data_IF_841737951585
#
_entry.id   IF_841737951585
#
_cell.length_a   1.000
_cell.length_b   1.000
_cell.length_c   1.000
_cell.angle_alpha   90.00
_cell.angle_beta   90.00
_cell.angle_gamma   90.00
#
_symmetry.space_group_name_H-M   'P 1'
#
loop_
_entity.id
_entity.type
_entity.pdbx_description
1 polymer ?
#
# COMPACT_ATOMS: atom_id res chain seq x y z
N UNK A 1 -65.67 -74.91 6.61
CA UNK A 1 -64.85 -73.75 5.65
C UNK A 1 -64.45 -72.21 7.14
N UNK A 2 -63.49 -72.86 7.63
CA UNK A 2 -62.93 -71.99 8.52
C UNK A 2 -61.13 -71.50 8.80
N UNK A 3 -60.87 -71.19 7.59
CA UNK A 3 -59.13 -71.36 7.67
C UNK A 3 -58.77 -70.34 6.36
N UNK A 4 -59.19 -69.34 6.28
CA UNK A 4 -59.05 -68.21 5.74
C UNK A 4 -58.58 -66.66 5.58
N UNK A 5 -59.72 -66.83 6.88
CA UNK A 5 -60.22 -65.34 7.65
C UNK A 5 -59.40 -65.00 9.22
N UNK A 6 -58.15 -65.29 8.87
CA UNK A 6 -57.59 -64.90 10.06
C UNK A 6 -55.89 -64.57 9.70
N UNK A 7 -55.49 -64.77 8.51
CA UNK A 7 -54.18 -64.62 7.53
C UNK A 7 -54.33 -63.25 7.26
N UNK A 8 -55.57 -62.83 6.86
CA UNK A 8 -55.16 -61.15 6.59
C UNK A 8 -55.42 -60.21 6.92
N UNK A 9 -55.56 -60.28 8.78
CA UNK A 9 -55.28 -59.45 10.05
C UNK A 9 -54.46 -59.18 10.81
N UNK A 10 -53.35 -60.51 10.25
CA UNK A 10 -51.83 -60.58 10.44
C UNK A 10 -51.22 -59.72 9.20
N UNK A 11 -51.33 -59.37 7.90
CA UNK A 11 -50.52 -58.57 7.24
C UNK A 11 -50.73 -56.93 7.33
N UNK A 12 -51.84 -56.42 7.77
CA UNK A 12 -52.19 -55.19 8.10
C UNK A 12 -51.65 -54.88 9.64
N UNK A 13 -51.09 -55.36 10.41
CA UNK A 13 -50.78 -55.06 11.37
C UNK A 13 -48.68 -55.38 11.33
N UNK A 14 -48.50 -54.97 10.34
CA UNK A 14 -46.96 -54.91 9.89
C UNK A 14 -46.15 -53.82 9.41
N UNK A 15 -47.30 -52.92 9.38
CA UNK A 15 -46.91 -51.50 8.66
C UNK A 15 -47.24 -49.88 9.24
N UNK A 16 -46.72 -49.83 10.53
CA UNK A 16 -47.21 -48.41 11.09
C UNK A 16 -45.91 -48.32 12.46
N UNK A 17 -44.76 -49.02 12.43
CA UNK A 17 -43.66 -48.39 12.25
C UNK A 17 -42.56 -48.28 11.82
N UNK A 18 -43.00 -47.81 10.21
CA UNK A 18 -42.23 -46.99 9.82
C UNK A 18 -41.76 -45.82 10.59
N UNK A 19 -40.78 -45.55 11.12
CA UNK A 19 -40.47 -44.58 11.76
C UNK A 19 -40.12 -43.59 10.38
N UNK A 20 -40.50 -43.01 10.60
CA UNK A 20 -39.85 -41.96 9.64
C UNK A 20 -39.02 -41.38 10.50
N UNK A 21 -37.63 -41.70 9.76
CA UNK A 21 -36.33 -41.07 10.08
C UNK A 21 -37.09 -39.86 9.59
N UNK A 22 -37.35 -38.69 10.26
CA UNK A 22 -36.75 -37.33 10.02
C UNK A 22 -35.56 -37.08 9.46
N UNK A 23 -35.44 -37.77 8.03
CA UNK A 23 -34.19 -37.14 7.76
C UNK A 23 -33.87 -35.55 7.83
N UNK A 24 -33.30 -35.15 8.75
CA UNK A 24 -32.76 -33.96 9.11
C UNK A 24 -31.96 -33.69 8.01
N UNK A 25 -33.05 -32.39 6.97
CA UNK A 25 -33.09 -31.74 6.18
C UNK A 25 -32.22 -31.21 6.25
N UNK A 26 -30.81 -31.65 5.82
CA UNK A 26 -29.21 -30.48 6.34
C UNK A 26 -29.25 -29.37 5.60
N UNK A 27 -29.77 -28.84 6.21
CA UNK A 27 -30.25 -27.30 6.04
C UNK A 27 -28.82 -26.85 5.65
N UNK A 28 -27.85 -26.89 5.17
CA UNK A 28 -26.27 -26.24 5.33
C UNK A 28 -27.04 -24.84 5.46
N UNK A 29 -26.61 -24.48 7.09
CA UNK A 29 -26.79 -23.57 7.56
C UNK A 29 -25.68 -22.40 6.81
N UNK A 30 -25.84 -21.47 5.29
CA UNK A 30 -25.43 -20.48 4.81
C UNK A 30 -25.00 -19.30 5.98
N UNK A 31 -23.29 -19.42 6.08
CA UNK A 31 -22.61 -18.36 7.04
C UNK A 31 -22.40 -17.26 5.89
N UNK A 32 -23.75 -16.32 6.49
CA UNK A 32 -23.46 -14.92 5.74
C UNK A 32 -22.92 -13.77 6.42
N UNK A 33 -21.87 -14.54 7.45
CA UNK A 33 -20.70 -13.62 8.19
C UNK A 33 -19.54 -13.83 7.54
N UNK A 34 -19.29 -15.05 6.35
CA UNK A 34 -18.33 -14.94 5.52
C UNK A 34 -17.52 -13.60 4.76
N UNK A 35 -16.09 -13.54 4.57
CA UNK A 35 -15.66 -12.24 3.72
C UNK A 35 -16.21 -12.34 2.34
N UNK A 36 -16.58 -13.11 1.68
CA UNK A 36 -17.64 -12.97 -0.11
C UNK A 36 -18.56 -12.10 0.88
N UNK A 37 -19.39 -12.61 1.51
CA UNK A 37 -20.57 -11.70 2.04
C UNK A 37 -20.54 -10.65 2.45
N UNK A 38 -19.42 -9.98 3.27
CA UNK A 38 -19.41 -9.05 3.83
C UNK A 38 -18.70 -7.82 2.78
N UNK A 39 -18.02 -8.55 2.36
CA UNK A 39 -17.43 -7.51 0.81
C UNK A 39 -18.52 -7.30 -0.35
N UNK A 40 -19.54 -8.16 -0.31
CA UNK A 40 -20.49 -7.75 -1.14
C UNK A 40 -21.29 -7.24 -0.70
N UNK A 41 -21.94 -7.09 0.74
CA UNK A 41 -23.02 -6.18 1.09
C UNK A 41 -22.52 -4.79 1.78
N UNK A 42 -21.08 -5.17 1.86
CA UNK A 42 -20.37 -3.10 2.16
C UNK A 42 -20.68 -1.91 0.64
N UNK A 43 -21.36 -1.43 1.32
CA UNK A 43 -21.36 -0.66 -0.21
C UNK A 43 -20.41 0.54 -0.44
N UNK A 44 -19.62 0.91 0.31
CA UNK A 44 -17.99 1.28 0.84
C UNK A 44 -16.87 0.60 -0.07
N UNK A 45 -17.00 -0.78 -0.67
CA UNK A 45 -15.86 -1.86 -0.88
C UNK A 45 -16.76 -1.88 -2.38
N UNK A 46 -17.80 -1.26 -3.14
CA UNK A 46 -18.71 -2.04 -4.23
C UNK A 46 -17.58 -2.11 -5.67
N UNK A 47 -16.49 -1.35 -5.55
CA UNK A 47 -15.41 -1.29 -6.97
C UNK A 47 -14.51 -2.40 -6.08
N UNK A 48 -14.57 -3.03 -5.55
CA UNK A 48 -13.57 -4.13 -4.93
C UNK A 48 -14.44 -5.18 -5.37
N UNK A 49 -15.67 -5.28 -5.08
CA UNK A 49 -16.59 -6.35 -4.89
C UNK A 49 -16.82 -6.63 -6.54
N UNK A 50 -16.66 -5.30 -7.37
CA UNK A 50 -16.81 -5.56 -8.50
C UNK A 50 -15.73 -6.76 -9.36
N UNK A 51 -14.18 -6.08 -8.38
CA UNK A 51 -13.23 -7.16 -9.01
C UNK A 51 -13.45 -8.37 -8.74
N UNK A 52 -13.62 -8.39 -7.50
CA UNK A 52 -13.93 -9.90 -6.42
C UNK A 52 -14.93 -10.65 -7.63
N UNK A 53 -15.50 -10.09 -8.22
CA UNK A 53 -17.22 -11.15 -8.45
C UNK A 53 -16.04 -11.29 -9.86
N UNK A 54 -15.00 -10.90 -10.31
CA UNK A 54 -14.54 -11.30 -11.63
C UNK A 54 -13.40 -12.54 -11.80
N UNK A 55 -12.93 -12.56 -10.08
CA UNK A 55 -12.00 -13.49 -9.72
C UNK A 55 -12.86 -14.83 -9.30
N UNK A 56 -11.76 -15.77 -9.24
CA UNK A 56 -12.41 -17.20 -8.76
C UNK A 56 -12.09 -17.34 -7.19
N UNK A 57 -11.57 -15.98 -6.95
CA UNK A 57 -11.26 -15.90 -5.56
C UNK A 57 -12.84 -15.81 -4.78
N UNK A 58 -13.87 -15.17 -5.73
CA UNK A 58 -15.32 -14.93 -4.66
C UNK A 58 -15.84 -15.96 -4.20
N UNK A 59 -15.27 -17.23 -4.83
CA UNK A 59 -16.40 -18.57 -4.35
C UNK A 59 -14.95 -19.16 -3.33
N UNK A 60 -13.71 -18.63 -3.52
CA UNK A 60 -13.24 -19.21 -2.17
C UNK A 60 -13.99 -18.98 -0.52
N UNK A 61 -13.55 -17.10 -0.92
CA UNK A 61 -14.27 -16.33 0.44
C UNK A 61 -15.50 -16.37 0.52
N UNK A 62 -16.10 -17.24 -0.19
CA UNK A 62 -17.48 -17.91 0.39
C UNK A 62 -17.22 -19.26 0.81
N UNK A 63 -16.41 -20.13 0.47
CA UNK A 63 -16.06 -21.29 1.33
C UNK A 63 -15.61 -21.36 2.72
N UNK A 64 -15.01 -22.85 3.50
CA UNK A 64 -14.36 -22.86 4.41
C UNK A 64 -12.75 -22.21 3.75
N UNK A 65 -11.94 -21.75 5.03
CA UNK A 65 -10.67 -21.70 5.09
C UNK A 65 -10.27 -20.56 5.83
N UNK A 66 -9.09 -19.54 5.87
CA UNK A 66 -8.86 -18.65 6.59
C UNK A 66 -8.14 -17.72 5.75
N UNK A 67 -8.70 -16.72 5.74
CA UNK A 67 -8.13 -15.35 4.78
C UNK A 67 -7.69 -14.04 5.98
N UNK A 68 -7.09 -13.40 4.83
CA UNK A 68 -7.28 -11.91 5.18
C UNK A 68 -7.10 -11.00 4.10
N UNK A 69 -8.15 -10.20 4.07
CA UNK A 69 -7.89 -9.50 2.61
C UNK A 69 -7.70 -8.10 2.80
N UNK A 70 -7.10 -7.45 2.13
CA UNK A 70 -6.70 -6.26 2.28
C UNK A 70 -7.76 -5.47 1.15
N UNK A 71 -8.57 -4.84 1.65
CA UNK A 71 -9.25 -3.70 0.66
C UNK A 71 -9.46 -2.66 0.78
N UNK A 72 -9.29 -1.86 -0.84
CA UNK A 72 -9.14 -0.73 -0.77
C UNK A 72 -10.33 -0.24 -0.70
N UNK A 73 -10.94 1.08 -0.11
CA UNK A 73 -12.00 1.76 0.02
C UNK A 73 -12.26 1.87 -1.47
N UNK A 74 -13.77 2.35 -1.75
CA UNK A 74 -14.14 3.19 -2.83
C UNK A 74 -13.53 4.66 -3.38
N UNK A 75 -13.25 5.18 -2.39
CA UNK A 75 -12.23 6.80 -2.56
C UNK A 75 -10.83 6.33 -2.50
N UNK A 76 -10.71 5.20 -2.44
CA UNK A 76 -9.18 4.71 -2.46
C UNK A 76 -8.97 4.71 -3.82
N UNK A 77 -9.78 3.52 -4.67
CA UNK A 77 -10.62 3.22 -6.01
C UNK A 77 -10.28 4.39 -7.38
N UNK A 78 -11.36 5.35 -6.30
CA UNK A 78 -11.26 6.59 -7.22
C UNK A 78 -10.08 7.30 -7.29
N UNK A 79 -9.40 7.45 -6.23
CA UNK A 79 -7.62 8.29 -6.91
C UNK A 79 -7.38 7.79 -7.91
N UNK A 80 -7.08 6.90 -7.66
CA UNK A 80 -6.39 5.90 -9.14
C UNK A 80 -7.23 6.36 -10.34
N UNK A 81 -8.22 6.68 -10.22
CA UNK A 81 -9.27 6.92 -11.60
C UNK A 81 -10.20 5.34 -11.99
N UNK A 82 -10.06 5.00 -10.73
CA UNK A 82 -10.77 3.49 -11.05
C UNK A 82 -12.15 3.33 -10.22
N UNK A 83 -13.21 3.11 -11.29
CA UNK A 83 -15.43 3.17 -10.74
C UNK A 83 -15.46 1.77 -10.81
N UNK A 84 -16.09 1.04 -10.38
CA UNK A 84 -16.96 -0.85 -10.67
C UNK A 84 -17.17 -0.45 -12.31
N UNK A 85 -17.30 0.44 -12.74
CA UNK A 85 -17.76 0.38 -14.15
C UNK A 85 -16.11 -0.11 -14.96
N UNK A 86 -15.26 0.88 -14.88
CA UNK A 86 -13.73 0.31 -15.09
C UNK A 86 -13.17 -0.88 -14.64
N UNK A 87 -13.80 -1.28 -13.38
CA UNK A 87 -12.89 -2.41 -12.83
C UNK A 87 -13.94 -3.62 -13.09
N UNK A 88 -15.37 -3.40 -14.18
CA UNK A 88 -15.74 -4.34 -14.81
C UNK A 88 -15.12 -4.70 -16.23
N UNK A 89 -14.66 -3.79 -17.23
CA UNK A 89 -13.73 -4.34 -17.87
C UNK A 89 -11.94 -4.36 -17.98
N UNK A 90 -11.45 -4.12 -17.00
CA UNK A 90 -10.45 -4.44 -17.09
C UNK A 90 -9.55 -5.60 -17.25
N UNK A 91 -8.40 -5.86 -17.72
CA UNK A 91 -8.05 -7.31 -18.48
C UNK A 91 -8.28 -8.55 -17.18
N UNK A 92 -8.52 -9.72 -16.96
CA UNK A 92 -8.69 -10.34 -16.08
C UNK A 92 -7.33 -11.36 -15.55
N UNK A 93 -6.46 -11.50 -16.61
CA UNK A 93 -4.91 -11.66 -15.85
C UNK A 93 -5.20 -10.71 -14.36
N UNK A 94 -5.01 -9.14 -14.76
CA UNK A 94 -4.45 -8.15 -14.08
C UNK A 94 -5.59 -8.18 -12.48
N UNK A 95 -6.71 -8.62 -13.04
CA UNK A 95 -7.73 -9.04 -12.03
C UNK A 95 -7.45 -10.04 -11.25
N UNK A 96 -6.73 -11.21 -11.49
CA UNK A 96 -6.23 -12.26 -11.03
C UNK A 96 -5.06 -12.29 -9.74
N UNK A 97 -4.45 -11.57 -10.52
CA UNK A 97 -3.00 -10.90 -10.15
C UNK A 97 -3.17 -9.75 -8.73
N UNK A 98 -4.44 -8.98 -9.09
CA UNK A 98 -4.22 -7.77 -7.78
C UNK A 98 -5.13 -8.56 -6.69
N UNK A 99 -6.43 -9.49 -7.09
CA UNK A 99 -7.03 -10.13 -6.00
C UNK A 99 -6.53 -11.26 -4.99
N UNK A 100 -5.53 -11.95 -5.44
CA UNK A 100 -4.21 -12.79 -5.23
C UNK A 100 -3.33 -12.13 -4.75
N UNK A 101 -3.05 -10.95 -4.92
CA UNK A 101 -1.73 -9.60 -4.10
C UNK A 101 -2.69 -9.19 -2.95
N UNK A 102 -3.99 -8.76 -3.06
CA UNK A 102 -4.93 -8.15 -1.90
C UNK A 102 -5.37 -9.65 -1.03
N UNK A 103 -4.74 -11.03 -1.12
CA UNK A 103 -5.50 -11.88 -0.19
C UNK A 103 -4.28 -12.09 -0.07
N UNK A 104 -4.28 -12.57 1.47
CA UNK A 104 -3.15 -13.06 2.28
C UNK A 104 -3.82 -14.67 3.20
N UNK A 105 -3.14 -15.43 2.86
CA UNK A 105 -3.36 -17.17 3.09
C UNK A 105 -2.98 -17.15 4.89
N UNK A 106 -4.44 -17.33 5.78
CA UNK A 106 -3.94 -17.37 7.28
C UNK A 106 -4.76 -16.47 7.57
N UNK A 107 -4.97 -16.23 8.88
CA UNK A 107 -5.61 -15.25 10.02
C UNK A 107 -4.64 -14.47 10.37
N UNK A 108 -4.36 -13.07 10.29
CA UNK A 108 -3.84 -11.82 10.37
C UNK A 108 -4.49 -11.13 10.89
N UNK A 109 -4.48 -10.70 12.49
CA UNK A 109 -5.07 -10.02 13.54
C UNK A 109 -4.15 -9.00 13.53
N UNK A 110 -4.56 -7.72 12.90
CA UNK A 110 -3.17 -6.43 12.68
C UNK A 110 -3.28 -5.56 14.30
N UNK A 111 -4.47 -5.83 14.72
CA UNK A 111 -4.84 -5.52 16.31
C UNK A 111 -3.55 -6.03 17.18
N UNK A 112 -3.02 -7.44 16.60
CA UNK A 112 -2.37 -8.44 17.83
C UNK A 112 -1.07 -8.44 17.01
N UNK A 113 -0.51 -7.60 15.90
CA UNK A 113 0.99 -8.03 14.98
C UNK A 113 1.75 -7.27 16.09
N UNK A 114 2.99 -7.98 16.62
CA UNK A 114 4.06 -6.52 17.21
C UNK A 114 3.99 -5.59 16.86
N UNK A 115 4.19 -3.99 17.65
CA UNK A 115 4.58 -3.13 17.24
C UNK A 115 5.81 -2.91 16.57
N UNK A 116 5.88 -3.15 15.43
CA UNK A 116 6.58 -3.28 14.30
C UNK A 116 6.96 -2.75 12.99
N UNK A 117 7.70 -1.78 12.56
CA UNK A 117 7.33 -1.48 11.06
C UNK A 117 7.98 -2.58 9.98
N UNK A 118 7.29 -2.66 8.88
CA UNK A 118 7.57 -3.36 7.63
C UNK A 118 7.50 -4.42 7.95
N UNK A 119 6.74 -5.50 8.40
CA UNK A 119 6.78 -6.73 9.09
C UNK A 119 6.23 -7.72 7.91
N UNK A 120 7.19 -8.07 6.93
CA UNK A 120 6.77 -8.94 5.68
C UNK A 120 5.68 -9.96 6.14
N UNK A 121 4.63 -9.89 5.23
CA UNK A 121 3.81 -11.30 4.99
C UNK A 121 3.68 -11.16 3.91
N UNK A 122 3.49 -13.00 3.17
CA UNK A 122 3.39 -13.55 2.11
C UNK A 122 1.82 -13.30 1.61
N UNK A 123 1.64 -12.84 0.31
CA UNK A 123 0.26 -12.66 -0.01
C UNK A 123 0.53 -13.89 -1.20
N UNK A 124 -0.97 -14.10 -1.57
CA UNK A 124 -1.68 -15.39 -2.35
C UNK A 124 -0.89 -15.54 -3.70
N UNK A 125 -0.12 -13.91 -4.26
CA UNK A 125 0.28 -14.03 -5.77
C UNK A 125 1.78 -14.05 -5.55
N UNK A 126 2.42 -14.67 -4.52
CA UNK A 126 3.52 -14.54 -4.09
C UNK A 126 4.53 -13.51 -4.30
N UNK A 127 4.16 -12.64 -3.32
CA UNK A 127 4.63 -10.97 -3.26
C UNK A 127 4.92 -11.01 -1.86
N UNK A 128 5.35 -9.72 -1.30
CA UNK A 128 5.30 -9.60 -0.18
C UNK A 128 4.45 -8.12 0.30
N UNK A 129 3.83 -8.42 1.27
CA UNK A 129 3.59 -6.91 1.46
C UNK A 129 3.95 -6.54 2.85
N UNK A 130 4.29 -5.04 3.43
CA UNK A 130 4.96 -4.80 4.35
C UNK A 130 3.87 -4.41 5.24
N UNK A 131 3.48 -5.01 6.42
CA UNK A 131 2.35 -4.31 7.78
C UNK A 131 4.04 -3.37 8.62
N UNK A 132 3.12 -2.07 8.85
CA UNK A 132 3.75 -1.58 10.16
C UNK A 132 2.67 -1.03 11.18
N UNK A 133 3.22 -1.41 12.51
CA UNK A 133 2.92 -1.07 13.51
C UNK A 133 3.29 -0.25 14.51
N UNK A 134 2.59 1.04 15.09
CA UNK A 134 3.33 1.71 16.08
C UNK A 134 2.08 2.72 16.11
N UNK A 135 2.57 3.45 17.75
CA UNK A 135 2.42 4.16 18.49
C UNK A 135 2.68 5.66 18.14
N UNK A 136 1.88 6.75 17.99
CA UNK A 136 1.99 8.23 17.60
C UNK A 136 1.01 8.59 18.68
N UNK A 137 1.55 9.83 19.10
CA UNK A 137 0.57 10.80 20.03
C UNK A 137 -0.41 9.85 20.79
N UNK A 138 -0.36 8.62 21.06
CA UNK A 138 -1.07 7.81 21.55
C UNK A 138 -1.92 6.80 21.30
N UNK A 139 -1.87 7.20 19.71
CA UNK A 139 -3.15 6.39 18.96
C UNK A 139 -2.16 5.70 18.07
N UNK A 140 -2.73 4.24 18.09
CA UNK A 140 -1.82 3.02 17.35
C UNK A 140 -2.29 3.48 15.70
N UNK A 141 -1.08 3.48 15.08
CA UNK A 141 -1.12 3.79 13.36
C UNK A 141 -0.83 2.02 12.58
N UNK A 142 -1.71 2.17 11.82
CA UNK A 142 -1.39 0.55 10.96
C UNK A 142 -1.28 1.11 9.84
N UNK A 143 -0.65 0.40 8.91
CA UNK A 143 -0.23 0.65 7.72
C UNK A 143 0.30 -0.79 6.93
N UNK A 144 -0.22 -0.63 5.24
CA UNK A 144 0.24 -1.72 4.38
C UNK A 144 0.95 -1.19 3.63
N UNK A 145 2.32 -1.56 2.80
CA UNK A 145 3.37 -0.72 1.89
C UNK A 145 3.04 1.16 2.54
N UNK A 146 3.18 1.15 3.59
CA UNK A 146 2.66 2.55 4.06
C UNK A 146 1.56 3.50 3.40
N UNK A 147 0.98 2.38 3.10
CA UNK A 147 -0.90 2.78 3.26
C UNK A 147 -1.32 2.89 4.27
N UNK A 148 -2.63 3.92 5.08
CA UNK A 148 -3.12 3.50 6.18
C UNK A 148 -4.38 2.56 6.17
N UNK A 149 -4.11 1.93 7.27
CA UNK A 149 -5.64 1.13 7.41
C UNK A 149 -6.71 1.75 7.80
N UNK A 150 -7.64 2.07 7.72
CA UNK A 150 -9.04 3.24 7.56
C UNK A 150 -9.91 1.92 8.93
N UNK A 151 -9.82 0.67 8.46
CA UNK A 151 -10.74 -0.09 9.51
C UNK A 151 -10.04 -1.41 9.93
N UNK A 152 -8.94 -2.11 10.72
CA UNK A 152 -8.90 -2.85 10.54
C UNK A 152 -9.36 -4.49 11.28
N UNK A 153 -9.11 -5.37 10.93
CA UNK A 153 -9.65 -6.59 11.67
C UNK A 153 -11.26 -6.78 11.37
N UNK A 154 -11.81 -6.28 10.81
CA UNK A 154 -13.31 -6.05 10.10
C UNK A 154 -13.23 -7.52 10.00
N UNK A 155 -14.18 -8.76 11.01
CA UNK A 155 -14.26 -9.62 11.27
C UNK A 155 -15.25 -10.04 11.04
N UNK A 156 -15.02 -11.69 10.12
CA UNK A 156 -15.86 -12.59 9.33
C UNK A 156 -15.33 -13.95 9.73
N UNK A 157 -16.17 -14.83 9.72
CA UNK A 157 -16.22 -16.32 10.40
C UNK A 157 -14.99 -16.46 9.40
N UNK A 158 -14.52 -16.76 8.64
CA UNK A 158 -13.64 -17.34 7.45
C UNK A 158 -12.28 -16.52 7.75
N UNK A 159 -11.86 -15.04 8.34
CA UNK A 159 -11.31 -14.13 8.77
C UNK A 159 -11.35 -13.13 8.68
N UNK A 160 -10.55 -12.43 8.63
CA UNK A 160 -10.19 -10.57 8.24
C UNK A 160 -10.15 -9.70 7.23
N UNK A 161 -11.20 -8.75 7.20
CA UNK A 161 -10.82 -7.76 6.06
C UNK A 161 -9.73 -6.77 6.61
N UNK A 162 -8.90 -6.51 6.20
CA UNK A 162 -8.07 -5.02 6.19
C UNK A 162 -8.53 -3.70 5.61
N UNK A 163 -9.70 -2.96 5.76
CA UNK A 163 -10.02 -1.81 5.08
C UNK A 163 -8.34 -0.57 4.98
N UNK A 164 -7.96 -0.66 3.37
CA UNK A 164 -7.44 0.72 2.99
C UNK A 164 -7.49 1.67 2.61
N UNK A 165 -6.62 2.66 3.01
CA UNK A 165 -6.60 3.95 2.01
C UNK A 165 -6.58 4.79 0.71
N UNK A 166 -5.68 3.36 0.26
CA UNK A 166 -5.08 3.18 -0.91
C UNK A 166 -5.30 1.88 -1.90
N UNK A 167 -5.38 1.98 -2.71
CA UNK A 167 -5.24 0.85 -3.70
C UNK A 167 -3.67 0.74 -3.63
N UNK A 168 -3.25 -0.86 -3.51
CA UNK A 168 -1.98 -1.26 -3.92
C UNK A 168 -2.11 -1.88 -5.26
N UNK A 169 -0.94 -1.37 -5.64
CA UNK A 169 -0.54 -1.55 -7.06
C UNK A 169 -0.12 -3.23 -6.54
N UNK A 170 -0.57 -4.33 -7.56
CA UNK A 170 -0.15 -5.73 -7.30
C UNK A 170 1.56 -5.65 -7.82
N UNK A 171 2.46 -6.27 -6.25
CA UNK A 171 3.63 -6.36 -7.13
C UNK A 171 3.53 -7.66 -7.97
N UNK A 172 4.43 -7.23 -8.37
CA UNK A 172 4.80 -8.29 -9.39
C UNK A 172 6.89 -8.62 -9.88
N UNK A 173 7.24 -8.26 -9.28
CA UNK A 173 8.81 -8.03 -9.12
C UNK A 173 9.18 -8.58 -7.86
N UNK A 174 10.09 -9.33 -7.94
CA UNK A 174 11.24 -10.20 -6.91
C UNK A 174 12.37 -9.19 -6.62
N UNK A 175 12.33 -8.35 -7.34
CA UNK A 175 13.99 -7.78 -7.01
C UNK A 175 13.66 -6.03 -7.24
N UNK A 176 14.11 -5.04 -6.60
CA UNK A 176 14.14 -3.76 -7.11
C UNK A 176 14.95 -3.62 -8.57
N UNK A 177 15.87 -4.52 -9.21
CA UNK A 177 16.55 -4.25 -10.50
C UNK A 177 15.09 -4.38 -11.41
N UNK A 178 14.57 -5.86 -11.38
CA UNK A 178 13.73 -5.87 -12.29
C UNK A 178 12.23 -5.17 -12.83
N UNK A 179 12.10 -4.77 -11.19
CA UNK A 179 11.17 -2.96 -11.27
C UNK A 179 11.60 -2.06 -12.13
N UNK A 180 12.98 -1.38 -11.31
CA UNK A 180 13.84 -0.21 -12.10
C UNK A 180 13.65 -0.60 -13.54
N UNK A 181 14.33 -2.10 -14.28
CA UNK A 181 13.70 -1.97 -15.64
C UNK A 181 12.90 -1.46 -16.40
N UNK A 182 11.60 -1.89 -15.46
CA UNK A 182 10.36 -1.75 -15.87
C UNK A 182 9.80 0.16 -16.03
N UNK A 183 10.73 0.97 -15.37
CA UNK A 183 10.38 2.50 -15.47
C UNK A 183 10.78 3.18 -16.92
N UNK A 184 10.38 3.25 -17.56
CA UNK A 184 10.12 4.38 -18.69
C UNK A 184 10.99 5.30 -18.51
N UNK A 185 11.17 6.01 -17.32
CA UNK A 185 11.08 7.18 -16.78
C UNK A 185 12.83 7.52 -16.37
N UNK A 186 13.03 6.08 -16.31
CA UNK A 186 14.49 5.75 -15.22
C UNK A 186 15.28 5.21 -15.89
N UNK A 187 15.41 5.15 -17.36
CA UNK A 187 16.16 4.36 -18.10
C UNK A 187 17.94 4.45 -17.44
N UNK A 188 18.26 5.62 -17.42
CA UNK A 188 19.12 6.22 -17.49
C UNK A 188 19.58 5.64 -15.93
N UNK A 189 19.23 6.22 -14.85
CA UNK A 189 19.80 5.83 -13.69
C UNK A 189 19.57 3.56 -13.86
N UNK A 190 18.89 2.78 -14.20
CA UNK A 190 19.25 1.73 -14.38
C UNK A 190 20.67 1.55 -15.29
N UNK A 191 20.75 2.14 -16.38
CA UNK A 191 22.05 1.99 -16.68
C UNK A 191 23.26 2.29 -15.62
N UNK A 192 23.23 3.58 -14.92
CA UNK A 192 23.94 4.16 -14.11
C UNK A 192 24.56 2.94 -12.63
N UNK A 193 23.29 2.41 -12.32
CA UNK A 193 23.21 1.50 -11.38
C UNK A 193 24.09 -0.50 -12.19
N UNK A 194 23.52 -0.64 -12.94
CA UNK A 194 24.45 -1.72 -14.03
C UNK A 194 25.99 -1.33 -14.15
N UNK A 195 25.88 -0.30 -14.63
CA UNK A 195 27.41 0.30 -14.63
C UNK A 195 28.19 0.36 -13.40
N UNK A 196 27.67 0.83 -12.60
CA UNK A 196 28.62 0.80 -11.14
C UNK A 196 29.08 -0.49 -10.56
N UNK A 197 28.15 -1.56 -11.00
CA UNK A 197 28.05 -3.29 -10.40
C UNK A 197 27.74 -2.73 -8.81
N UNK A 198 26.63 -1.67 -8.77
CA UNK A 198 26.28 -2.28 -7.44
C UNK A 198 24.67 -3.18 -7.57
N UNK A 199 24.46 -3.34 -8.63
CA UNK A 199 22.74 -4.53 -9.64
C UNK A 199 22.43 -5.30 -8.12
N UNK A 200 23.87 -6.60 -8.46
CA UNK A 200 23.70 -7.45 -7.91
C UNK A 200 24.03 -7.60 -6.28
N UNK A 201 24.21 -5.78 -5.73
CA UNK A 201 24.01 -5.86 -4.08
C UNK A 201 22.80 -5.67 -3.66
N UNK A 202 22.26 -4.79 -4.61
CA UNK A 202 20.72 -4.52 -4.61
C UNK A 202 19.64 -6.02 -4.35
N UNK A 203 20.28 -6.58 -5.31
CA UNK A 203 19.46 -7.82 -5.67
C UNK A 203 19.25 -9.06 -4.53
N UNK A 204 20.49 -9.48 -3.85
CA UNK A 204 21.15 -10.10 -2.92
C UNK A 204 21.24 -9.72 -1.29
N UNK A 205 21.41 -8.26 -1.21
CA UNK A 205 21.52 -7.68 0.10
C UNK A 205 20.43 -6.85 -0.07
N UNK A 206 19.68 -7.03 1.34
CA UNK A 206 18.75 -6.07 1.76
C UNK A 206 17.68 -6.24 2.85
N UNK A 207 16.80 -5.47 3.09
CA UNK A 207 15.90 -4.65 2.38
C UNK A 207 16.70 -3.34 1.62
N UNK A 208 16.13 -2.86 0.55
CA UNK A 208 16.69 -1.24 0.68
C UNK A 208 15.73 -0.32 0.42
N UNK A 209 15.68 0.98 0.41
CA UNK A 209 14.43 1.75 -0.15
C UNK A 209 15.36 3.26 -0.98
N UNK A 210 15.29 2.62 -2.94
CA UNK A 210 16.14 3.47 -3.21
C UNK A 210 15.13 5.13 -3.65
N UNK A 211 15.74 5.93 -4.19
CA UNK A 211 15.13 7.45 -4.90
C UNK A 211 15.80 7.51 -6.14
N UNK A 212 14.85 7.10 -6.77
CA UNK A 212 15.09 6.49 -8.59
C UNK A 212 15.40 8.03 -9.00
N UNK A 213 16.34 8.83 -9.65
CA UNK A 213 16.27 10.36 -10.45
C UNK A 213 15.41 9.72 -11.57
N UNK A 214 14.91 10.22 -12.01
CA UNK A 214 14.01 10.53 -13.33
C UNK A 214 14.97 10.78 -14.42
N UNK A 215 14.98 10.11 -15.45
CA UNK A 215 15.66 10.86 -17.11
C UNK A 215 16.00 12.56 -17.29
N UNK A 216 15.03 13.03 -16.82
CA UNK A 216 15.37 14.08 -16.87
C UNK A 216 15.82 14.62 -15.82
N UNK A 217 15.82 14.67 -14.01
CA UNK A 217 17.06 14.47 -13.13
C UNK A 217 18.45 14.15 -13.66
N UNK A 218 18.34 13.47 -14.93
CA UNK A 218 19.92 12.59 -15.12
C UNK A 218 20.40 13.77 -16.01
N UNK A 219 19.32 13.70 -16.67
CA UNK A 219 19.73 15.13 -17.89
C UNK A 219 20.44 16.34 -17.04
N UNK A 220 19.56 17.18 -16.20
CA UNK A 220 20.09 17.91 -15.58
C UNK A 220 21.29 17.96 -14.49
N UNK A 221 21.89 16.78 -14.20
CA UNK A 221 22.95 16.39 -13.72
C UNK A 221 23.90 15.98 -14.64
N UNK A 222 23.63 16.95 -15.64
CA UNK A 222 24.82 16.38 -16.72
C UNK A 222 24.85 15.52 -17.65
N UNK A 223 24.18 14.35 -17.78
CA UNK A 223 24.58 13.13 -18.88
C UNK A 223 23.45 13.64 -20.00
N UNK A 224 24.26 13.53 -21.10
CA UNK A 224 23.19 14.34 -22.22
C UNK A 224 22.00 12.82 -22.67
N UNK A 225 22.75 11.59 -22.20
CA UNK A 225 21.78 10.24 -22.86
C UNK A 225 22.22 9.20 -22.33
N UNK A 226 21.74 7.69 -22.46
CA UNK A 226 22.50 6.65 -21.70
C UNK A 226 23.57 6.77 -22.45
N UNK A 227 24.29 6.76 -23.28
CA UNK A 227 25.50 6.48 -23.82
C UNK A 227 26.42 7.35 -23.17
N UNK A 228 25.96 8.59 -22.61
CA UNK A 228 27.40 9.34 -21.45
C UNK A 228 27.08 8.70 -20.12
N UNK A 229 26.00 7.74 -19.87
CA UNK A 229 26.29 6.78 -18.77
C UNK A 229 26.78 5.85 -18.85
N UNK A 230 26.82 5.35 -20.24
CA UNK A 230 27.76 3.87 -20.36
C UNK A 230 29.19 3.98 -20.05
N UNK A 231 29.78 5.23 -20.89
CA UNK A 231 30.83 5.82 -20.95
C UNK A 231 31.62 6.75 -19.70
N UNK A 232 30.36 7.28 -18.57
CA UNK A 232 31.06 7.48 -17.62
C UNK A 232 32.13 6.61 -16.57
N UNK A 233 32.54 7.26 -15.34
CA UNK A 233 33.73 6.46 -14.67
C UNK A 233 32.62 5.74 -13.78
N UNK A 234 33.13 4.34 -13.61
CA UNK A 234 31.97 3.38 -12.69
C UNK A 234 32.55 3.82 -11.23
N UNK A 235 33.45 4.37 -10.83
CA UNK A 235 33.33 5.03 -9.64
C UNK A 235 32.48 6.18 -9.46
N UNK A 236 32.25 7.33 -10.41
CA UNK A 236 31.55 8.70 -9.89
C UNK A 236 30.09 7.85 -10.20
N UNK A 237 29.77 6.83 -10.74
CA UNK A 237 28.66 6.43 -10.73
C UNK A 237 28.10 5.40 -9.87
N UNK A 238 29.21 4.81 -8.65
CA UNK A 238 28.83 4.10 -8.03
C UNK A 238 28.69 5.00 -6.87
N UNK A 239 29.77 6.24 -6.83
CA UNK A 239 28.95 7.26 -5.87
C UNK A 239 27.70 7.55 -5.76
N UNK A 240 27.50 8.33 -7.12
CA UNK A 240 25.69 9.01 -7.43
C UNK A 240 24.96 7.65 -7.03
N UNK A 241 24.96 6.52 -7.49
CA UNK A 241 23.95 5.48 -6.71
C UNK A 241 23.86 5.04 -5.68
N UNK A 242 24.95 5.28 -4.98
CA UNK A 242 24.69 5.15 -3.35
C UNK A 242 24.42 6.17 -2.52
N UNK A 243 24.27 7.20 -3.12
CA UNK A 243 23.52 8.23 -2.49
C UNK A 243 22.15 8.31 -2.54
N UNK A 244 21.70 7.55 -3.38
CA UNK A 244 20.02 6.89 -3.60
C UNK A 244 19.81 6.11 -3.46
N UNK A 245 20.73 5.15 -2.55
CA UNK A 245 20.62 4.03 -1.68
C UNK A 245 20.53 4.18 -0.30
N UNK A 246 19.14 3.73 0.14
CA UNK A 246 19.00 3.71 1.61
C UNK A 246 18.69 1.82 2.38
N UNK A 247 19.84 1.93 3.20
CA UNK A 247 19.47 0.49 3.96
C UNK A 247 18.13 0.78 4.89
N UNK A 248 17.30 -0.45 4.85
CA UNK A 248 15.80 -0.72 5.21
C UNK A 248 14.69 -0.54 4.16
N UNK A 249 13.25 -0.34 4.72
CA UNK A 249 12.31 -0.82 4.20
C UNK A 249 11.69 0.78 4.55
N UNK A 250 11.63 1.85 3.84
CA UNK A 250 11.39 3.54 3.96
C UNK A 250 9.88 4.00 2.83
N UNK A 251 8.41 3.98 3.47
CA UNK A 251 7.49 4.42 3.14
C UNK A 251 7.52 5.56 3.53
N UNK A 252 6.89 6.34 2.92
CA UNK A 252 6.34 8.08 3.16
C UNK A 252 5.45 8.60 4.06
N UNK A 253 4.56 7.47 4.55
CA UNK A 253 3.80 7.71 5.89
C UNK A 253 4.28 6.70 7.19
N UNK A 254 5.56 6.17 7.21
CA UNK A 254 6.39 5.64 8.09
C UNK A 254 6.89 7.55 8.98
N UNK A 255 6.75 8.09 8.79
CA UNK A 255 7.29 9.64 8.58
C UNK A 255 5.84 10.77 8.92
N UNK A 256 5.51 11.30 9.93
CA UNK A 256 4.92 12.27 10.08
C UNK A 256 5.95 13.20 10.84
N UNK A 257 5.11 14.53 9.91
CA UNK A 257 5.67 15.99 9.62
C UNK A 257 4.70 16.42 10.71
N UNK A 258 5.70 17.39 11.64
CA UNK A 258 4.72 17.82 12.80
C UNK A 258 5.16 19.15 12.85
N UNK A 259 4.01 20.33 12.85
CA UNK A 259 4.58 21.63 12.30
C UNK A 259 3.95 22.43 13.75
N UNK A 260 4.69 22.63 14.47
CA UNK A 260 4.20 23.39 15.63
C UNK A 260 3.58 24.75 14.97
N UNK A 261 2.60 24.79 15.53
CA UNK A 261 1.54 26.05 14.76
C UNK A 261 2.11 27.33 15.46
N UNK A 262 2.59 27.50 16.58
CA UNK A 262 2.93 28.40 17.37
C UNK A 262 3.99 30.03 16.61
N UNK A 263 4.33 29.10 15.32
CA UNK A 263 5.53 29.87 14.71
C UNK A 263 5.38 30.60 13.34
N UNK A 264 4.35 30.13 12.93
CA UNK A 264 3.60 30.57 10.86
C UNK A 264 3.32 31.90 11.23
N UNK A 265 4.25 32.82 11.53
CA UNK A 265 4.51 34.53 11.19
C UNK A 265 5.23 34.65 10.04
N UNK A 266 4.37 34.93 8.63
CA UNK A 266 5.26 35.84 7.67
C UNK A 266 6.94 35.74 7.58
N UNK A 267 7.67 34.90 7.31
CA UNK A 267 8.91 34.70 6.96
C UNK A 267 9.47 34.70 5.51
N UNK A 268 10.45 35.52 5.61
CA UNK A 268 10.79 35.43 3.97
C UNK A 268 11.89 33.80 3.49
N UNK A 269 12.69 34.08 4.65
CA UNK A 269 13.55 32.76 4.76
C UNK A 269 13.08 31.85 5.38
N UNK A 270 13.77 30.52 4.80
CA UNK A 270 13.60 28.98 5.15
C UNK A 270 13.02 28.52 6.34
N UNK A 271 12.83 27.56 6.97
CA UNK A 271 12.33 27.26 8.49
C UNK A 271 12.41 25.76 9.02
N UNK A 272 12.19 25.58 10.02
CA UNK A 272 12.53 24.55 10.50
C UNK A 272 11.48 23.61 10.71
N UNK A 273 11.20 22.65 10.50
CA UNK A 273 9.78 21.82 11.44
C UNK A 273 10.54 20.18 11.78
N UNK A 274 9.51 19.93 12.40
CA UNK A 274 9.93 18.67 13.30
C UNK A 274 9.41 17.26 12.24
N UNK A 275 10.43 16.43 11.92
CA UNK A 275 9.81 15.20 11.38
C UNK A 275 9.75 14.14 12.32
N UNK A 276 8.68 13.84 12.74
CA UNK A 276 8.56 12.55 13.57
C UNK A 276 8.69 11.15 12.98
N UNK A 277 9.56 10.19 13.40
CA UNK A 277 9.87 9.05 12.98
C UNK A 277 10.15 7.93 13.66
N UNK A 278 9.79 6.72 13.44
CA UNK A 278 9.99 5.49 14.81
C UNK A 278 11.15 5.23 14.39
N UNK A 279 12.23 5.28 15.56
CA UNK A 279 13.87 4.65 15.59
C UNK A 279 13.55 3.37 15.96
N UNK A 280 13.41 2.47 15.07
CA UNK A 280 13.74 0.57 15.37
C UNK A 280 14.95 0.53 16.15
N UNK A 281 15.97 0.65 16.38
CA UNK A 281 16.41 0.42 17.01
C UNK A 281 16.41 0.69 18.68
N UNK A 282 15.52 1.77 19.00
CA UNK A 282 15.17 2.62 19.93
C UNK A 282 13.76 1.73 20.36
N UNK A 283 12.91 1.42 19.41
CA UNK A 283 11.53 1.35 19.62
C UNK A 283 10.75 2.28 20.19
N UNK A 284 11.14 3.93 19.61
CA UNK A 284 10.05 5.03 20.10
C UNK A 284 9.90 5.85 18.50
N UNK A 285 9.02 6.84 18.96
CA UNK A 285 8.92 8.27 17.86
C UNK A 285 10.18 9.27 18.59
N UNK A 286 10.98 9.57 17.54
CA UNK A 286 12.15 10.45 17.66
C UNK A 286 11.66 11.57 16.80
N UNK A 287 11.89 12.78 17.14
CA UNK A 287 11.16 14.20 16.41
C UNK A 287 12.96 14.51 16.04
N UNK A 288 12.86 14.88 14.51
CA UNK A 288 14.58 15.66 13.60
C UNK A 288 13.93 16.57 13.07
N UNK A 289 15.04 17.72 13.47
CA UNK A 289 14.53 19.27 13.06
C UNK A 289 14.96 19.14 11.23
N UNK A 290 14.09 19.23 10.39
CA UNK A 290 14.11 19.51 8.69
C UNK A 290 13.57 20.59 8.29
N UNK A 291 15.35 21.44 7.66
CA UNK A 291 15.09 22.71 7.20
C UNK A 291 14.29 22.63 5.60
N UNK A 292 13.66 23.84 5.53
CA UNK A 292 12.87 24.06 3.85
C UNK A 292 13.05 25.58 4.12
N UNK A 293 14.02 25.88 3.06
CA UNK A 293 14.10 27.17 2.49
C UNK A 293 13.43 27.65 0.70
N UNK A 294 13.40 28.54 0.72
CA UNK A 294 12.88 29.27 -0.81
C UNK A 294 11.47 29.76 -1.04
N UNK A 295 10.57 30.12 0.17
CA UNK A 295 9.02 30.36 0.08
C UNK A 295 8.43 31.29 0.48
N UNK A 296 7.47 32.06 -0.34
CA UNK A 296 7.15 33.45 -0.07
C UNK A 296 5.28 32.38 -0.24
N UNK A 297 4.76 32.83 0.40
CA UNK A 297 3.26 32.36 0.43
C UNK A 297 2.60 32.23 1.98
N UNK A 298 1.14 32.14 2.35
CA UNK A 298 0.61 32.56 3.52
C UNK A 298 0.20 30.70 3.59
N UNK A 299 0.97 30.08 4.91
CA UNK A 299 -0.07 28.92 4.48
C UNK A 299 -1.26 28.77 5.29
N UNK A 300 -2.80 28.17 4.70
CA UNK A 300 -3.63 28.28 5.56
C UNK A 300 -4.30 26.98 5.84
N UNK A 301 -4.78 26.38 6.74
CA UNK A 301 -5.19 25.29 6.77
C UNK A 301 -6.65 25.15 6.51
N UNK A 302 -7.01 24.47 6.11
CA UNK A 302 -8.28 23.77 5.75
C UNK A 302 -8.82 22.40 5.69
N UNK A 303 -9.49 22.24 7.33
CA UNK A 303 -9.73 20.76 7.29
C UNK A 303 -11.06 20.45 6.37
N UNK A 304 -10.93 19.47 5.80
CA UNK A 304 -11.70 18.77 4.65
C UNK A 304 -11.88 17.27 5.44
N UNK A 305 -12.94 17.58 6.29
CA UNK A 305 -13.91 15.79 6.81
C UNK A 305 -12.51 14.99 6.82
N UNK A 306 -12.19 14.69 8.42
CA UNK A 306 -11.38 13.44 8.75
C UNK A 306 -10.05 14.12 8.74
N UNK A 307 -9.17 13.42 9.48
CA UNK A 307 -7.50 14.08 9.78
C UNK A 307 -6.86 14.03 8.87
N UNK A 308 -7.08 14.56 7.96
CA UNK A 308 -6.26 15.44 6.82
C UNK A 308 -5.75 16.72 6.86
N UNK A 309 -4.95 17.48 7.30
CA UNK A 309 -4.11 18.63 7.22
C UNK A 309 -3.69 19.34 5.32
N UNK A 310 -4.90 19.63 4.90
CA UNK A 310 -4.13 20.21 3.88
C UNK A 310 -3.84 21.78 3.83
N UNK A 311 -2.12 21.45 3.02
CA UNK A 311 -1.80 23.59 3.22
C UNK A 311 -1.48 23.67 1.89
N UNK A 312 -2.47 24.52 1.59
CA UNK A 312 -2.40 25.59 0.39
C UNK A 312 -1.68 26.63 0.25
N UNK A 313 -0.97 26.85 -0.74
CA UNK A 313 -0.28 27.94 -0.80
C UNK A 313 -1.03 28.90 -2.31
N UNK A 314 -0.82 30.03 -2.57
CA UNK A 314 -1.33 31.10 -3.31
C UNK A 314 -0.32 31.78 -3.85
N UNK A 315 -0.16 32.06 -5.13
CA UNK A 315 0.92 33.10 -5.90
C UNK A 315 0.27 34.13 -5.96
N UNK A 316 0.53 35.71 -5.46
CA UNK A 316 0.11 36.59 -5.80
C UNK A 316 -1.41 36.95 -4.99
N UNK A 317 -1.52 38.26 -4.67
CA UNK A 317 -2.73 38.61 -4.15
C UNK A 317 -3.95 38.22 -5.27
N UNK A 318 -4.12 37.79 -5.93
CA UNK A 318 -5.61 37.31 -6.84
C UNK A 318 -6.14 36.26 -6.76
N UNK A 319 -7.33 35.45 -6.00
CA UNK A 319 -8.16 34.70 -5.73
C UNK A 319 -8.76 34.68 -7.62
N UNK A 320 -8.07 33.20 -7.76
CA UNK A 320 -8.36 32.71 -9.01
C UNK A 320 -8.99 31.28 -8.16
N UNK A 321 -9.99 30.64 -8.23
CA UNK A 321 -10.10 29.36 -7.98
C UNK A 321 -9.81 27.80 -9.02
N UNK A 322 -9.14 28.12 -9.74
CA UNK A 322 -9.01 27.16 -10.71
C UNK A 322 -7.68 26.61 -10.89
N UNK A 323 -6.25 26.68 -9.73
CA UNK A 323 -5.26 25.85 -9.45
C UNK A 323 -4.98 25.54 -8.20
N UNK A 324 -5.31 24.38 -8.26
CA UNK A 324 -4.76 23.76 -6.56
C UNK A 324 -3.84 22.97 -7.53
N UNK A 325 -2.84 23.10 -6.77
CA UNK A 325 -1.39 23.11 -6.90
C UNK A 325 -1.09 22.18 -5.08
N UNK A 326 -1.02 20.99 -5.21
CA UNK A 326 -0.97 19.97 -4.05
C UNK A 326 0.34 19.96 -3.58
N UNK A 327 0.52 20.32 -2.53
CA UNK A 327 2.02 19.97 -1.80
C UNK A 327 2.64 18.92 -1.15
N UNK A 328 3.54 18.12 -1.84
CA UNK A 328 3.69 17.26 -1.15
C UNK A 328 5.34 17.80 -0.61
N UNK A 329 5.32 17.73 0.49
CA UNK A 329 7.12 18.14 1.08
C UNK A 329 8.14 17.02 1.28
N UNK A 330 8.69 16.29 0.15
CA UNK A 330 10.00 16.09 0.49
C UNK A 330 11.01 16.04 1.20
N UNK A 331 11.63 15.88 2.47
CA UNK A 331 12.53 15.38 2.85
C UNK A 331 13.02 14.34 4.12
N UNK A 332 12.83 13.27 3.17
CA UNK A 332 13.43 12.30 4.28
C UNK A 332 14.69 12.57 4.98
N UNK A 333 14.26 12.22 6.17
CA UNK A 333 15.50 12.95 7.27
C UNK A 333 16.74 11.60 7.33
N UNK A 334 17.43 11.37 6.39
CA UNK A 334 18.11 10.11 6.56
C UNK A 334 19.27 11.12 7.56
N UNK A 335 20.06 9.64 8.46
CA UNK A 335 21.01 10.67 9.09
C UNK A 335 22.21 11.02 8.10
N UNK A 336 22.59 12.06 7.88
CA UNK A 336 23.76 12.37 6.82
C UNK A 336 23.12 12.98 5.86
N UNK A 337 23.29 14.27 5.32
CA UNK A 337 23.46 15.47 4.02
C UNK A 337 22.18 15.34 3.59
N UNK A 338 21.30 16.04 3.20
CA UNK A 338 20.25 16.73 2.44
C UNK A 338 20.58 18.55 2.68
N UNK A 339 21.41 18.92 1.75
CA UNK A 339 21.50 20.45 2.20
C UNK A 339 21.26 20.60 0.05
N UNK A 340 20.22 20.43 0.02
CA UNK A 340 19.88 21.33 -1.41
C UNK A 340 18.40 22.33 -1.52
N UNK A 341 18.09 23.17 -1.84
CA UNK A 341 17.37 24.20 -2.15
C UNK A 341 16.05 23.95 -3.10
N UNK A 342 15.01 23.95 -2.69
CA UNK A 342 14.00 24.05 -3.82
C UNK A 342 13.24 22.87 -4.43
N UNK A 343 13.56 21.70 -3.76
CA UNK A 343 12.75 20.70 -4.17
C UNK A 343 11.15 20.52 -3.92
N UNK A 344 10.67 20.32 -5.38
CA UNK A 344 9.34 20.03 -5.71
C UNK A 344 9.25 18.55 -5.96
N UNK A 345 8.99 18.03 -5.19
CA UNK A 345 8.75 16.44 -5.47
C UNK A 345 7.10 16.24 -5.37
N UNK A 346 7.27 15.10 -7.05
CA UNK A 346 5.79 15.10 -7.54
C UNK A 346 5.05 14.43 -5.90
N UNK A 347 4.12 15.10 -6.46
CA UNK A 347 2.47 14.44 -5.45
C UNK A 347 2.22 13.08 -5.91
N UNK A 348 2.58 12.30 -4.97
CA UNK A 348 2.79 10.80 -4.61
C UNK A 348 4.30 10.23 -5.06
N UNK A 349 4.73 10.52 -4.25
CA UNK A 349 5.93 9.19 -3.73
C UNK A 349 4.97 8.57 -4.18
N UNK A 350 5.02 7.46 -5.37
CA UNK A 350 4.27 6.10 -5.76
C UNK A 350 5.00 5.20 -4.77
N UNK A 351 4.47 4.53 -3.64
CA UNK A 351 5.28 3.58 -2.78
C UNK A 351 5.50 2.00 -3.95
N UNK A 352 6.41 2.31 -5.09
CA UNK A 352 6.73 0.92 -6.00
C UNK A 352 7.27 0.06 -5.00
N UNK A 353 6.69 -0.99 -5.28
CA UNK A 353 7.22 -1.90 -3.95
C UNK A 353 7.86 -3.28 -4.40
N UNK A 354 9.01 -3.81 -4.30
CA UNK A 354 9.89 -5.30 -4.50
C UNK A 354 9.60 -6.28 -3.48
N UNK A 355 9.87 -7.52 -3.97
CA UNK A 355 9.91 -7.90 -2.41
C UNK A 355 11.22 -7.76 -1.87
N UNK A 356 12.01 -7.30 -1.92
CA UNK A 356 13.58 -7.32 -1.67
C UNK A 356 13.70 -5.24 -1.11
N UNK A 357 12.96 -4.28 -1.79
CA UNK A 357 12.82 -3.34 -0.90
C UNK A 357 11.55 -2.30 -1.77
N UNK A 358 11.65 -0.93 -2.01
CA UNK A 358 10.82 0.39 -1.52
C UNK A 358 11.52 1.16 -2.72
N UNK A 359 10.71 1.75 -3.67
CA UNK A 359 11.88 3.06 -4.57
C UNK A 359 11.05 4.05 -4.86
N UNK A 360 11.19 5.19 -4.75
CA UNK A 360 10.87 6.18 -4.97
C UNK A 360 11.25 7.51 -6.12
N UNK A 361 10.50 7.17 -7.16
CA UNK A 361 10.87 7.85 -8.78
C UNK A 361 11.24 9.61 -8.12
N UNK A 362 12.09 10.09 -8.52
CA UNK A 362 12.50 11.89 -7.95
C UNK A 362 12.66 12.43 -9.37
N UNK A 363 12.73 13.97 -9.27
CA UNK A 363 12.77 14.65 -10.59
C UNK A 363 14.19 15.49 -10.47
N UNK A 364 15.20 14.89 -8.97
CA UNK A 364 16.26 15.73 -9.03
C UNK A 364 17.47 14.71 -8.86
N UNK A 365 18.69 14.67 -8.98
CA UNK A 365 19.11 13.97 -8.34
C UNK A 365 19.88 14.33 -7.14
N UNK A 366 20.12 13.40 -6.15
CA UNK A 366 20.14 13.68 -4.93
C UNK A 366 21.90 14.15 -4.87
N UNK A 367 22.45 15.51 -4.08
CA UNK A 367 23.57 16.21 -4.10
C UNK A 367 24.54 15.69 -2.98
N UNK A 368 25.73 15.69 -2.93
CA UNK A 368 26.49 15.21 -1.81
C UNK A 368 26.15 15.90 0.10
#
# INVERSE_FOLDING_TARGET
MKSYVICIIAAMTGCLFSACSKDEDLYQRIDYNRLGYLITDNQNLSTFNTALQRSSLKQELLGKGSFTVLVPSDEAFLEQGYSPASMATINSSWISNFMAYHTIDGLYDFEKLPFQFNQAIRTRNGHNVFVSRWVFEGDTVETVNGVRVLAADVKASNGYAQVLDKMLEPNTYGTITDHLASISSATMFSHALIRSGLADMLDHSGPYTLFVPSNEAMLAAGFANIEDVEVANPDTLAALVKRHILPGIRFTYDYRITTPYSEIGNASNGRYFDVDYYDEASQTVKSQKAYVSGYRGFVKEKTLSGDEYYFYYTYGDTFSATGLERLLISKIPVPYYLTGVGTTILPQLCNQVADNGVFHVINKVLEP
#
